data_IF_056714184513
#
_entry.id   IF_056714184513
#
_cell.length_a   1.000
_cell.length_b   1.000
_cell.length_c   1.000
_cell.angle_alpha   90.00
_cell.angle_beta   90.00
_cell.angle_gamma   90.00
#
_symmetry.space_group_name_H-M   'P 1'
#
loop_
_entity.id
_entity.type
_entity.pdbx_description
1 polymer ?
#
# COMPACT_ATOMS: atom_id res chain seq x y z
N UNK A 1 2.92 7.78 3.80
CA UNK A 1 2.44 8.07 4.67
C UNK A 1 1.03 7.73 5.66
N UNK A 2 0.36 7.68 4.62
CA UNK A 2 -1.11 7.55 4.83
C UNK A 2 -1.07 6.00 5.48
N UNK A 3 -0.50 5.09 5.07
CA UNK A 3 -0.45 3.83 5.93
C UNK A 3 -0.17 3.80 7.52
N UNK A 4 0.70 4.83 7.25
CA UNK A 4 1.10 4.88 8.95
C UNK A 4 0.44 5.59 10.40
N UNK A 5 -0.84 5.72 9.53
CA UNK A 5 -1.82 6.69 10.52
C UNK A 5 -2.89 5.36 10.98
N UNK A 6 -3.14 4.30 10.53
CA UNK A 6 -3.66 3.22 10.47
C UNK A 6 -2.83 2.15 11.74
N UNK A 7 -4.13 1.38 12.68
CA UNK A 7 -3.44 0.65 13.59
C UNK A 7 -3.22 -0.61 12.63
N UNK A 8 -4.03 -0.93 11.53
CA UNK A 8 -3.83 -2.36 10.92
C UNK A 8 -2.76 -2.47 10.27
N UNK A 9 -2.47 -3.72 9.67
CA UNK A 9 -1.43 -3.99 9.32
C UNK A 9 -1.32 -4.59 7.75
N UNK A 10 -0.49 -3.30 7.13
CA UNK A 10 -1.16 -3.19 5.51
C UNK A 10 0.15 -3.58 5.09
N UNK A 11 0.13 -4.55 4.12
CA UNK A 11 1.04 -5.29 3.33
C UNK A 11 0.86 -4.76 1.70
N UNK A 12 1.66 -4.76 1.01
CA UNK A 12 1.94 -4.55 -0.29
C UNK A 12 2.78 -5.86 -0.98
N UNK A 13 2.16 -6.31 -1.67
CA UNK A 13 3.16 -7.55 -2.57
C UNK A 13 2.79 -6.89 -3.98
N UNK A 14 4.50 -7.34 -4.58
CA UNK A 14 4.48 -7.02 -6.05
C UNK A 14 5.78 -7.98 -6.47
N UNK A 15 5.31 -8.73 -7.26
CA UNK A 15 6.16 -10.15 -8.16
C UNK A 15 6.69 -10.67 -7.02
N UNK A 16 5.85 -11.35 -6.26
CA UNK A 16 6.31 -12.35 -4.95
C UNK A 16 7.43 -11.84 -4.06
N UNK A 17 7.15 -10.09 -3.75
CA UNK A 17 7.89 -9.48 -2.66
C UNK A 17 6.90 -9.17 -1.56
N UNK A 18 6.95 -9.26 -0.56
CA UNK A 18 6.08 -8.91 0.22
C UNK A 18 6.49 -7.92 1.35
N UNK A 19 6.42 -6.29 1.18
CA UNK A 19 7.00 -5.26 2.25
C UNK A 19 5.66 -4.42 2.72
N UNK A 20 5.90 -4.18 3.95
CA UNK A 20 4.81 -3.39 5.31
C UNK A 20 4.94 -1.86 4.28
N UNK A 21 3.99 -1.33 3.68
CA UNK A 21 2.86 -0.31 3.51
C UNK A 21 3.39 1.05 4.55
N UNK A 22 3.43 0.56 5.50
CA UNK A 22 4.17 1.52 6.56
C UNK A 22 4.84 2.18 6.66
N UNK A 23 5.89 1.18 5.97
CA UNK A 23 7.30 1.91 5.73
C UNK A 23 7.70 2.28 4.39
N UNK A 24 7.70 3.19 3.67
CA UNK A 24 7.66 4.39 2.65
C UNK A 24 8.89 3.81 2.24
N UNK A 25 9.77 3.23 2.57
CA UNK A 25 11.03 2.92 2.24
C UNK A 25 11.55 1.61 1.13
N UNK A 26 9.98 0.92 1.56
CA UNK A 26 9.97 -0.30 1.03
C UNK A 26 9.36 -0.62 -0.31
N UNK A 27 8.19 0.47 -0.30
CA UNK A 27 7.42 0.72 -1.86
C UNK A 27 8.29 1.34 -2.14
N UNK A 28 9.41 2.28 -2.35
CA UNK A 28 10.09 3.09 -3.22
C UNK A 28 11.49 2.23 -3.95
N UNK A 29 11.63 1.06 -2.76
CA UNK A 29 12.59 -0.25 -3.33
C UNK A 29 11.77 -0.84 -4.17
N UNK A 30 10.54 -1.26 -4.07
CA UNK A 30 10.38 -1.81 -4.93
C UNK A 30 10.17 -1.55 -6.58
N UNK A 31 10.31 -0.54 -6.73
CA UNK A 31 10.51 -0.12 -8.21
C UNK A 31 9.04 -0.43 -8.83
N UNK A 32 7.94 -0.21 -8.03
CA UNK A 32 7.01 -0.52 -8.49
C UNK A 32 6.10 0.48 -9.64
N UNK A 33 6.33 0.30 -10.56
CA UNK A 33 5.82 1.16 -11.34
C UNK A 33 4.57 1.62 -12.35
N UNK A 34 4.26 2.70 -12.65
CA UNK A 34 3.48 3.20 -13.26
C UNK A 34 2.57 1.75 -13.99
N UNK A 35 1.36 1.22 -13.84
CA UNK A 35 0.72 -0.24 -14.07
C UNK A 35 1.48 -1.54 -13.51
N UNK A 36 2.15 -1.52 -12.73
CA UNK A 36 2.30 -2.59 -11.76
C UNK A 36 0.69 -3.28 -11.41
N UNK A 37 0.58 -4.40 -11.55
CA UNK A 37 -0.55 -5.43 -10.84
C UNK A 37 0.14 -5.20 -9.28
N UNK A 38 -0.17 -4.65 -7.87
CA UNK A 38 0.07 -4.92 -6.86
C UNK A 38 -1.36 -5.44 -5.95
N UNK A 39 -0.71 -6.89 -5.30
CA UNK A 39 -1.90 -6.91 -4.31
C UNK A 39 -1.84 -6.10 -2.68
N UNK A 40 -2.87 -5.76 -2.25
CA UNK A 40 -2.59 -4.88 -0.85
C UNK A 40 -3.62 -5.46 0.23
N UNK A 41 -2.73 -6.23 1.19
CA UNK A 41 -4.14 -6.73 2.55
C UNK A 41 -3.80 -5.66 3.65
N UNK A 42 -4.69 -5.58 3.63
CA UNK A 42 -5.26 -4.89 5.48
C UNK A 42 -5.60 -5.70 6.11
N UNK A 43 -4.65 -5.76 7.87
CA UNK A 43 -5.31 -6.98 8.48
C UNK A 43 -5.59 -5.96 10.01
N UNK A 44 -6.63 -5.95 10.48
CA UNK A 44 -6.99 -4.82 11.86
C UNK A 44 -8.31 -4.49 11.63
N UNK A 45 -8.63 -3.50 12.59
CA UNK A 45 -9.52 -3.18 13.18
C UNK A 45 -10.54 -1.68 12.19
N UNK A 46 -9.24 -1.37 11.46
CA UNK A 46 -9.54 -0.21 10.65
C UNK A 46 -9.23 -0.78 9.30
N UNK A 47 -9.64 -1.88 8.98
CA UNK A 47 -8.74 -2.49 7.72
C UNK A 47 -9.27 -1.37 6.72
N UNK A 48 -10.52 -1.62 6.31
CA UNK A 48 -11.59 -1.04 5.33
C UNK A 48 -11.04 0.26 5.19
N UNK A 49 -11.19 0.84 6.50
CA UNK A 49 -10.74 2.21 6.32
C UNK A 49 -9.22 2.43 5.50
N UNK A 50 -8.06 1.60 5.36
CA UNK A 50 -6.61 1.49 5.74
C UNK A 50 -6.53 1.39 4.23
N UNK A 51 -7.77 0.07 3.86
CA UNK A 51 -7.93 -0.05 2.08
C UNK A 51 -7.89 1.50 1.31
N UNK A 52 -9.13 2.24 1.57
CA UNK A 52 -9.92 3.13 1.11
C UNK A 52 -8.71 4.58 0.88
N UNK A 53 -8.18 4.63 1.86
CA UNK A 53 -7.08 5.57 1.88
C UNK A 53 -6.08 5.37 1.43
N UNK A 54 -5.74 4.04 1.74
CA UNK A 54 -4.42 3.59 0.82
C UNK A 54 -4.76 4.07 -0.78
N UNK A 55 -5.84 3.13 -1.63
CA UNK A 55 -6.21 3.22 -2.71
C UNK A 55 -6.14 4.79 -3.03
N UNK A 56 -7.19 5.90 -2.49
CA UNK A 56 -7.19 7.06 -2.87
C UNK A 56 -5.54 7.62 -2.60
N UNK A 57 -4.86 7.68 -1.75
CA UNK A 57 -3.42 7.81 -1.89
C UNK A 57 -2.45 7.46 -3.39
N UNK A 58 -2.67 5.83 -3.73
CA UNK A 58 -2.12 5.94 -4.83
C UNK A 58 -2.88 6.47 -6.00
N UNK A 59 -3.50 6.66 -5.81
CA UNK A 59 -4.85 7.44 -7.42
C UNK A 59 -3.86 8.71 -7.33
N UNK A 60 -4.05 9.44 -5.94
CA UNK A 60 -3.54 10.62 -5.57
C UNK A 60 -1.91 11.17 -6.32
N UNK A 61 -1.32 10.24 -6.30
CA UNK A 61 0.52 9.86 -6.97
C UNK A 61 0.03 9.22 -8.35
N UNK A 62 -0.82 9.07 -8.75
CA UNK A 62 -0.75 8.51 -10.08
C UNK A 62 -0.08 7.23 -10.54
N UNK A 63 -0.29 6.45 -9.23
CA UNK A 63 0.50 5.30 -9.64
C UNK A 63 -0.23 4.01 -10.03
N UNK A 64 -1.77 4.11 -9.85
CA UNK A 64 -2.78 3.08 -9.98
C UNK A 64 -4.04 4.33 -10.58
N UNK A 65 -4.59 3.34 -11.62
CA UNK A 65 -5.98 4.05 -12.17
C UNK A 65 -7.27 3.68 -11.53
#
# INVERSE_FOLDING_TARGET
QTASKFNSDITLEYQDKSVNLKSIMGVMSLGVGQSAAVTITADGDDEKQAIDAISESMKAEGLTE
#
